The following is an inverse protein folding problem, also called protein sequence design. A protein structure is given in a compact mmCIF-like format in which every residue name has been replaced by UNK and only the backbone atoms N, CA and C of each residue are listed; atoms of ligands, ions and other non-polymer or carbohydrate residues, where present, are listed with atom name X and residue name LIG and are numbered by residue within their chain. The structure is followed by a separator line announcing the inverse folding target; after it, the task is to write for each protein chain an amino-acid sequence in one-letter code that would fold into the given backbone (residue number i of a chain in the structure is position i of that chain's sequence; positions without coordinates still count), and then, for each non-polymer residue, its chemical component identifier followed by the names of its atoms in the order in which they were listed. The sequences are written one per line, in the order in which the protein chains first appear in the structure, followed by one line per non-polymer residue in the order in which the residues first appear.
data_IF_706737035670
#
_entry.id   IF_706737035670
#
_cell.length_a   1.000
_cell.length_b   1.000
_cell.length_c   1.000
_cell.angle_alpha   90.00
_cell.angle_beta   90.00
_cell.angle_gamma   90.00
#
_symmetry.space_group_name_H-M   'P 1'
#
loop_
_entity.id
_entity.type
_entity.pdbx_description
1 polymer ?
#
# COMPACT_ATOMS: atom_id res chain seq x y z
N UNK A 1 12.18 10.31 -12.51
CA UNK A 1 12.30 9.45 -11.62
C UNK A 1 11.40 9.11 -12.05
N UNK A 2 9.95 9.10 -11.97
CA UNK A 2 8.72 8.43 -12.30
C UNK A 2 8.67 8.01 -13.78
N UNK A 3 9.23 8.36 -14.68
CA UNK A 3 8.54 7.71 -15.90
C UNK A 3 9.27 6.69 -16.63
N UNK A 4 10.83 6.88 -15.79
CA UNK A 4 12.29 5.37 -15.97
C UNK A 4 11.26 4.12 -15.49
N UNK A 5 10.92 4.56 -14.23
CA UNK A 5 10.54 3.57 -13.30
C UNK A 5 9.00 3.04 -14.06
N UNK A 6 8.06 3.61 -14.98
CA UNK A 6 6.70 3.48 -15.03
C UNK A 6 8.06 2.47 -16.06
N UNK A 7 8.67 2.50 -17.38
CA UNK A 7 9.36 2.02 -18.39
C UNK A 7 9.91 0.74 -17.51
N UNK A 8 10.41 0.94 -16.42
CA UNK A 8 10.84 -0.56 -16.23
C UNK A 8 9.82 -1.42 -15.57
N UNK A 9 8.47 -0.68 -15.17
CA UNK A 9 7.46 -2.02 -14.54
C UNK A 9 6.78 -2.57 -15.53
N UNK A 10 6.52 -1.50 -16.90
CA UNK A 10 5.85 -2.04 -18.28
C UNK A 10 6.72 -2.88 -18.73
N UNK A 11 7.86 -3.18 -18.44
CA UNK A 11 8.28 -4.45 -19.09
C UNK A 11 8.73 -5.34 -18.31
N UNK A 12 8.89 -4.96 -16.92
CA UNK A 12 8.97 -5.94 -15.96
C UNK A 12 8.53 -5.43 -14.72
N UNK A 13 7.07 -6.23 -14.34
CA UNK A 13 6.22 -5.84 -13.22
C UNK A 13 7.31 -5.67 -11.98
N UNK A 14 7.55 -7.26 -11.88
CA UNK A 14 8.40 -7.65 -10.59
C UNK A 14 9.55 -6.49 -10.08
N UNK A 15 10.31 -5.80 -10.98
CA UNK A 15 11.56 -4.94 -11.07
C UNK A 15 12.13 -4.70 -9.65
N UNK A 16 11.90 -3.76 -9.30
CA UNK A 16 11.25 -3.15 -7.74
C UNK A 16 11.26 -3.91 -6.96
N UNK A 17 10.33 -4.78 -7.17
CA UNK A 17 9.55 -5.58 -6.10
C UNK A 17 11.04 -7.16 -5.45
N UNK A 18 11.16 -7.44 -6.61
CA UNK A 18 12.39 -7.94 -6.53
C UNK A 18 13.72 -7.68 -5.85
N UNK A 19 14.05 -6.55 -6.25
CA UNK A 19 14.86 -5.61 -5.34
C UNK A 19 14.78 -5.35 -3.55
N UNK A 20 13.51 -5.09 -3.50
CA UNK A 20 13.16 -4.81 -1.92
C UNK A 20 13.06 -5.93 -1.13
N UNK A 21 12.61 -7.18 -1.71
CA UNK A 21 12.78 -8.73 -1.17
C UNK A 21 14.59 -9.33 -1.05
N UNK A 22 15.09 -8.70 -2.00
CA UNK A 22 16.05 -9.13 -1.69
C UNK A 22 17.02 -9.01 -0.65
N UNK A 23 17.57 -10.34 0.04
CA UNK A 23 18.45 -10.62 1.40
C UNK A 23 17.99 -10.14 2.70
N UNK A 24 16.87 -9.94 2.46
CA UNK A 24 15.30 -9.91 3.92
C UNK A 24 15.31 -11.10 4.07
N UNK A 25 15.31 -11.36 5.70
CA UNK A 25 16.00 -12.18 6.71
C UNK A 25 14.34 -12.54 7.79
N UNK A 26 14.01 -10.88 7.76
CA UNK A 26 12.32 -11.27 8.94
C UNK A 26 11.85 -11.92 8.63
N UNK A 27 11.03 -12.49 9.74
CA UNK A 27 9.90 -13.28 9.72
C UNK A 27 8.23 -11.99 9.17
N UNK A 28 8.27 -10.92 9.20
CA UNK A 28 7.66 -10.25 9.25
C UNK A 28 7.96 -8.70 8.09
N UNK A 29 7.40 -8.78 7.07
CA UNK A 29 7.85 -8.06 5.56
C UNK A 29 6.65 -6.64 5.97
N UNK A 30 7.11 -5.23 5.80
CA UNK A 30 6.28 -4.32 5.44
C UNK A 30 6.55 -3.30 4.57
N UNK A 31 6.15 -3.55 3.06
CA UNK A 31 6.36 -2.22 2.28
C UNK A 31 4.96 -1.66 2.34
N UNK A 32 5.82 -0.34 2.18
CA UNK A 32 4.75 0.58 2.68
C UNK A 32 4.29 1.39 1.27
N UNK A 33 5.36 1.57 0.52
CA UNK A 33 5.27 2.39 -0.83
C UNK A 33 4.55 1.55 -2.23
N UNK A 34 3.79 0.70 -1.68
CA UNK A 34 3.03 0.05 -3.14
C UNK A 34 2.62 0.86 -3.87
N UNK A 35 2.63 1.11 -5.78
CA UNK A 35 1.77 2.24 -5.91
C UNK A 35 0.87 1.63 -7.11
N UNK A 36 1.29 0.55 -7.32
CA UNK A 36 0.32 -0.14 -8.96
C UNK A 36 -0.27 -1.53 -8.05
N UNK A 37 -1.32 -1.50 -8.93
CA UNK A 37 -2.20 -3.08 -9.06
C UNK A 37 -1.05 -4.32 -9.06
N UNK A 38 0.08 -4.05 -10.14
CA UNK A 38 1.35 -4.58 -10.33
C UNK A 38 2.27 -5.10 -9.35
N UNK A 39 2.60 -4.00 -8.35
CA UNK A 39 2.76 -4.48 -7.49
C UNK A 39 2.29 -5.48 -6.36
N UNK A 40 1.32 -5.21 -5.96
CA UNK A 40 0.15 -6.56 -5.35
C UNK A 40 0.07 -8.05 -5.60
N UNK A 41 -0.11 -7.92 -7.65
CA UNK A 41 -0.60 -8.48 -8.02
C UNK A 41 0.79 -9.66 -8.02
N UNK A 42 2.17 -9.02 -8.57
CA UNK A 42 3.44 -9.99 -7.81
C UNK A 42 3.72 -10.39 -6.70
N UNK A 43 3.44 -9.72 -5.57
CA UNK A 43 3.63 -10.26 -4.52
C UNK A 43 2.38 -11.12 -4.07
N UNK A 44 1.41 -11.26 -4.49
CA UNK A 44 0.30 -12.50 -4.51
C UNK A 44 0.78 -13.76 -5.19
N UNK A 45 1.53 -13.45 -6.52
CA UNK A 45 1.39 -14.49 -7.25
C UNK A 45 2.82 -14.98 -6.31
N UNK A 46 4.13 -14.36 -5.93
CA UNK A 46 4.98 -15.28 -5.37
C UNK A 46 4.96 -15.40 -4.17
N UNK A 47 4.23 -14.98 -2.94
CA UNK A 47 4.23 -15.35 -1.57
C UNK A 47 2.81 -15.39 -1.39
N UNK A 48 1.74 -15.81 -2.27
CA UNK A 48 0.29 -16.52 -2.18
C UNK A 48 -0.69 -15.89 -0.62
N UNK A 49 -1.04 -16.57 0.08
CA UNK A 49 -1.71 -16.59 1.21
C UNK A 49 -0.81 -15.45 2.22
N UNK A 50 0.38 -15.55 2.19
CA UNK A 50 1.26 -15.03 2.93
C UNK A 50 0.47 -13.54 3.40
N UNK A 51 0.32 -13.08 1.68
CA UNK A 51 0.54 -11.79 1.14
C UNK A 51 -1.17 -11.04 2.24
N UNK A 52 -0.53 -9.61 2.57
CA UNK A 52 -2.07 -8.90 3.39
C UNK A 52 -1.92 -7.42 2.64
N UNK A 53 -2.75 -7.29 2.34
CA UNK A 53 -3.41 -6.01 1.63
C UNK A 53 -3.50 -4.85 2.33
N UNK A 54 -3.18 -4.11 3.05
CA UNK A 54 -3.50 -2.96 3.93
C UNK A 54 -3.73 -1.59 3.25
N UNK A 55 -5.10 -1.24 2.70
CA UNK A 55 -5.23 0.28 2.27
C UNK A 55 -5.40 0.90 3.47
N UNK A 56 -4.74 2.29 3.32
CA UNK A 56 -5.18 3.06 4.32
C UNK A 56 -5.94 4.33 4.11
N UNK A 57 -6.86 4.89 4.03
CA UNK A 57 -7.91 5.61 3.60
C UNK A 57 -8.04 7.04 4.86
N UNK A 58 -8.37 8.01 4.40
CA UNK A 58 -8.42 8.82 5.16
C UNK A 58 -9.74 9.99 4.32
N UNK A 59 -10.60 10.67 4.75
CA UNK A 59 -11.60 11.38 4.31
C UNK A 59 -11.16 12.67 3.86
N UNK A 60 -11.48 13.31 2.34
CA UNK A 60 -10.98 14.36 1.98
C UNK A 60 -11.28 15.32 2.96
N UNK A 61 -12.36 15.36 3.95
CA UNK A 61 -12.01 16.28 5.16
C UNK A 61 -11.05 16.79 6.17
N UNK A 62 -10.53 15.20 6.05
CA UNK A 62 -9.29 14.94 7.19
C UNK A 62 -7.87 15.32 6.22
N UNK A 63 -7.91 15.26 4.79
CA UNK A 63 -6.82 15.39 4.45
C UNK A 63 -6.46 17.07 4.29
N UNK A 64 -7.82 17.52 3.70
CA UNK A 64 -7.96 19.00 3.89
C UNK A 64 -7.32 19.69 5.26
N UNK A 65 -7.69 19.18 6.38
CA UNK A 65 -7.35 19.26 7.60
C UNK A 65 -6.07 19.42 7.61
N UNK A 66 -4.89 18.21 7.01
CA UNK A 66 -3.86 18.50 7.08
C UNK A 66 -3.09 19.13 5.96
N UNK A 67 -3.86 20.33 5.35
CA UNK A 67 -3.62 20.99 4.60
C UNK A 67 -3.18 20.02 3.44
N UNK A 68 -4.01 19.40 2.50
CA UNK A 68 -3.79 18.72 1.67
C UNK A 68 -4.92 19.46 0.76
N UNK A 69 -3.80 19.43 -0.69
CA UNK A 69 -5.00 20.78 -1.72
C UNK A 69 -4.75 19.36 -2.59
N UNK A 70 -5.81 19.08 -3.64
CA UNK A 70 -5.74 18.63 -4.59
C UNK A 70 -5.48 19.40 -5.75
N UNK A 71 -4.52 19.09 -6.47
CA UNK A 71 -3.63 19.20 -7.77
C UNK A 71 -3.70 18.02 -8.94
N UNK A 72 -4.38 18.92 -9.66
CA UNK A 72 -4.90 18.21 -10.81
C UNK A 72 -3.10 17.80 -11.43
N UNK A 73 -3.19 16.81 -12.59
CA UNK A 73 -2.03 16.11 -13.01
C UNK A 73 -1.55 15.19 -11.77
N UNK A 74 -1.15 15.46 -10.71
CA UNK A 74 -0.57 14.70 -9.11
C UNK A 74 -1.75 13.89 -8.48
N UNK A 75 -2.51 14.33 -7.84
CA UNK A 75 -3.87 13.68 -7.55
C UNK A 75 -4.54 12.70 -7.84
N UNK A 76 -4.89 12.94 -9.28
CA UNK A 76 -5.77 12.08 -10.47
C UNK A 76 -4.53 11.11 -11.51
N UNK A 77 -3.15 11.62 -11.13
CA UNK A 77 -1.89 10.98 -11.48
C UNK A 77 -2.01 9.52 -11.13
N UNK A 78 -1.91 7.97 -11.99
CA UNK A 78 -2.09 6.92 -11.70
C UNK A 78 -0.71 6.65 -10.53
N UNK A 79 0.49 7.64 -10.66
CA UNK A 79 0.80 7.44 -9.06
C UNK A 79 0.34 7.15 -7.88
N UNK A 80 -1.00 7.78 -7.94
CA UNK A 80 -1.88 8.10 -6.53
C UNK A 80 -3.29 7.33 -6.73
N UNK A 81 -3.67 7.38 -8.02
CA UNK A 81 -4.51 6.15 -7.90
C UNK A 81 -4.84 5.08 -8.35
N UNK A 82 -3.57 4.49 -8.74
CA UNK A 82 -3.41 3.07 -9.24
C UNK A 82 -3.85 1.85 -8.31
N UNK A 83 -4.07 2.10 -7.28
CA UNK A 83 -4.67 1.18 -6.35
C UNK A 83 -6.19 1.42 -6.16
N UNK A 84 -6.94 2.61 -6.54
CA UNK A 84 -8.09 2.94 -6.13
C UNK A 84 -9.63 1.99 -6.55
N UNK A 85 -8.93 1.00 -7.61
CA UNK A 85 -9.81 -0.04 -8.50
C UNK A 85 -9.05 -1.46 -8.65
N UNK A 86 -10.11 -2.10 -8.83
CA UNK A 86 -9.58 -3.48 -9.33
C UNK A 86 -9.06 -4.28 -8.24
N UNK A 87 -8.75 -4.00 -6.80
CA UNK A 87 -7.62 -4.96 -5.61
C UNK A 87 -8.56 -5.23 -4.71
N UNK A 88 -8.49 -6.10 -4.24
CA UNK A 88 -9.07 -6.84 -2.69
C UNK A 88 -7.83 -6.33 -1.87
N UNK A 89 -9.03 -5.99 -0.98
CA UNK A 89 -7.76 -5.31 0.33
C UNK A 89 -8.11 -6.28 1.49
N UNK A 90 -7.05 -7.10 2.07
CA UNK A 90 -7.84 -7.61 3.18
C UNK A 90 -8.01 -6.87 4.48
N UNK A 91 -6.98 -5.29 4.66
CA UNK A 91 -7.59 -4.82 5.51
C UNK A 91 -8.11 -3.21 5.07
N UNK A 92 -8.71 -2.45 5.22
CA UNK A 92 -8.85 -1.14 5.22
C UNK A 92 -8.70 -0.28 6.78
N UNK A 93 -7.77 0.19 6.89
CA UNK A 93 -7.47 1.16 7.95
C UNK A 93 -7.96 3.08 7.78
N UNK A 94 -8.81 3.35 8.45
CA UNK A 94 -9.52 4.55 8.45
C UNK A 94 -8.73 5.72 9.52
N UNK A 95 -7.68 6.54 8.79
CA UNK A 95 -7.49 7.78 9.61
C UNK A 95 -8.05 8.93 9.27
N UNK A 96 -9.07 9.16 9.91
CA UNK A 96 -10.26 10.10 9.96
C UNK A 96 -9.67 11.16 11.02
N UNK A 97 -8.39 10.66 11.55
CA UNK A 97 -7.75 11.50 12.47
C UNK A 97 -8.83 11.45 14.37
N UNK A 98 -9.61 10.60 14.32
CA UNK A 98 -9.34 10.34 15.46
C UNK A 98 -8.88 9.12 15.76
N UNK A 99 -7.97 9.62 16.87
CA UNK A 99 -6.37 8.74 17.49
C UNK A 99 -6.96 7.26 18.12
N UNK A 100 -8.03 7.05 18.62
CA UNK A 100 -8.22 6.07 19.84
C UNK A 100 -8.81 5.22 18.48
N UNK A 101 -9.81 5.34 17.56
CA UNK A 101 -10.12 4.99 16.50
C UNK A 101 -8.99 4.50 15.52
N UNK A 102 -8.28 4.47 15.03
CA UNK A 102 -6.77 4.67 14.72
C UNK A 102 -5.56 3.45 15.35
N UNK A 103 -6.25 3.67 16.64
CA UNK A 103 -4.86 2.86 17.96
C UNK A 103 -6.18 1.32 17.41
N UNK A 104 -6.74 1.53 17.83
CA UNK A 104 -7.83 0.12 17.91
C UNK A 104 -7.92 -1.01 16.87
N UNK A 105 -7.75 0.25 15.62
CA UNK A 105 -7.72 -0.25 14.58
C UNK A 105 -6.40 -1.31 14.03
N UNK A 106 -5.09 -0.19 14.39
CA UNK A 106 -3.69 -0.86 14.22
C UNK A 106 -3.56 -2.11 15.00
N UNK A 107 -4.17 -1.91 16.78
CA UNK A 107 -3.94 -2.99 17.55
C UNK A 107 -4.66 -4.31 16.79
N UNK A 108 -6.04 -5.02 16.18
CA UNK A 108 -6.49 -5.42 16.04
C UNK A 108 -5.36 -6.31 14.98
N UNK A 109 -5.01 -4.78 13.67
CA UNK A 109 -3.76 -5.73 12.53
C UNK A 109 -2.88 -6.56 13.09
N UNK A 110 -2.47 -5.72 14.30
CA UNK A 110 -1.01 -6.04 15.59
C UNK A 110 -1.38 -7.51 15.66
N UNK A 111 -2.40 -7.36 16.69
CA UNK A 111 -2.74 -8.80 17.00
C UNK A 111 -3.05 -9.91 15.81
N UNK A 112 -3.30 -9.45 14.67
CA UNK A 112 -3.59 -10.42 13.27
C UNK A 112 -2.34 -10.99 12.96
N UNK A 113 -1.69 -10.14 12.96
CA UNK A 113 0.06 -10.32 12.85
C UNK A 113 0.82 -11.81 13.69
N UNK A 114 0.71 -10.84 14.45
CA UNK A 114 0.74 -12.31 16.09
C UNK A 114 0.71 -13.50 15.91
N UNK A 115 -0.89 -13.69 15.49
CA UNK A 115 -1.55 -14.61 15.31
C UNK A 115 -0.30 -15.75 14.01
N UNK A 116 0.48 -15.00 13.30
CA UNK A 116 0.92 -15.82 11.81
C UNK A 116 2.44 -15.62 12.25
N UNK A 117 3.07 -15.81 13.75
CA UNK A 117 3.95 -15.85 13.73
C UNK A 117 4.05 -17.26 14.54
#
# INVERSE_FOLDING_TARGET
MIRWGEERRQSDPGFFCRIVVEGVTQPIWIVSDTRRSSDVEWFRDVYGDLVQVVRVIATEETRRRRNWVFVTGIDDAESECGLDQGISYDWVITNDGDQLSLDAQLEKLLQFIQTKL
#
